data_IF_800030531812
#
_entry.id   IF_800030531812
#
_cell.length_a   1.000
_cell.length_b   1.000
_cell.length_c   1.000
_cell.angle_alpha   90.00
_cell.angle_beta   90.00
_cell.angle_gamma   90.00
#
_symmetry.space_group_name_H-M   'P 1'
#
loop_
_entity.id
_entity.type
_entity.pdbx_description
1 polymer ?
#
# COMPACT_ATOMS: atom_id res chain seq x y z
N UNK A 1 51.67 -45.18 -13.91
CA UNK A 1 51.39 -45.39 -12.91
C UNK A 1 50.26 -44.50 -12.92
N UNK A 2 48.76 -44.64 -12.29
CA UNK A 2 47.59 -44.13 -12.14
C UNK A 2 47.44 -42.31 -13.01
N UNK A 3 46.06 -42.65 -14.14
CA UNK A 3 44.96 -43.15 -13.95
C UNK A 3 43.91 -42.00 -12.86
N UNK A 4 42.94 -41.26 -13.44
CA UNK A 4 42.10 -40.77 -12.97
C UNK A 4 42.28 -39.22 -12.57
N UNK A 5 41.26 -38.00 -12.80
CA UNK A 5 39.78 -38.37 -12.59
C UNK A 5 38.75 -37.28 -13.77
N UNK A 6 37.83 -37.49 -14.21
CA UNK A 6 37.16 -37.73 -15.00
C UNK A 6 36.52 -36.17 -14.60
N UNK A 7 36.10 -34.79 -14.97
CA UNK A 7 34.84 -33.84 -14.97
C UNK A 7 33.47 -34.48 -14.76
N UNK A 8 32.83 -34.73 -13.97
CA UNK A 8 31.63 -35.40 -14.45
C UNK A 8 30.81 -33.60 -14.57
N UNK A 9 29.94 -33.63 -15.80
CA UNK A 9 28.93 -32.90 -16.19
C UNK A 9 27.46 -33.26 -15.04
N UNK A 10 26.93 -32.42 -14.56
CA UNK A 10 25.80 -33.13 -13.63
C UNK A 10 24.69 -32.00 -13.96
N UNK A 11 23.97 -32.27 -14.83
CA UNK A 11 22.49 -31.63 -14.98
C UNK A 11 21.33 -31.37 -14.40
N UNK A 12 20.26 -30.90 -14.49
CA UNK A 12 18.91 -30.58 -14.32
C UNK A 12 18.60 -30.02 -13.06
N UNK A 13 18.09 -28.89 -12.65
CA UNK A 13 16.29 -28.64 -12.62
C UNK A 13 15.85 -29.31 -11.54
N UNK A 14 15.65 -28.32 -10.65
CA UNK A 14 14.29 -28.04 -10.23
C UNK A 14 13.93 -26.83 -9.29
N UNK A 15 13.68 -25.76 -9.87
CA UNK A 15 13.06 -24.53 -9.44
C UNK A 15 11.88 -25.41 -8.13
N UNK A 16 11.82 -25.61 -6.83
CA UNK A 16 11.17 -25.16 -5.45
C UNK A 16 9.94 -24.40 -5.58
N UNK A 17 9.67 -23.88 -6.69
CA UNK A 17 8.11 -23.14 -5.93
C UNK A 17 7.63 -23.38 -5.15
N UNK A 18 7.16 -23.16 -3.82
CA UNK A 18 6.52 -23.20 -2.70
C UNK A 18 5.38 -22.38 -3.39
N UNK A 19 4.70 -23.78 -3.48
CA UNK A 19 2.94 -23.89 -3.98
C UNK A 19 2.67 -23.06 -2.63
N UNK A 20 1.98 -21.62 -2.91
CA UNK A 20 0.86 -20.99 -1.66
C UNK A 20 -0.33 -21.82 -2.28
N UNK A 21 -1.16 -22.62 -1.32
CA UNK A 21 -2.57 -22.94 -1.39
C UNK A 21 -3.35 -21.80 -1.07
N UNK A 22 -3.94 -21.31 -2.17
CA UNK A 22 -4.86 -20.28 -2.11
C UNK A 22 -6.33 -20.38 -0.90
N UNK A 23 -5.69 -20.17 0.16
CA UNK A 23 -6.71 -19.87 1.37
C UNK A 23 -8.02 -19.09 0.63
N UNK A 24 -9.10 -19.86 0.53
CA UNK A 24 -10.59 -20.11 0.03
C UNK A 24 -10.61 -18.18 1.16
N UNK A 25 -10.99 -16.92 0.22
CA UNK A 25 -11.53 -15.49 0.31
C UNK A 25 -12.88 -15.89 0.91
N UNK A 26 -13.42 -15.98 2.57
CA UNK A 26 -14.56 -16.05 2.76
C UNK A 26 -15.32 -14.92 2.23
N UNK A 27 -16.05 -14.37 1.60
CA UNK A 27 -17.11 -13.80 0.88
C UNK A 27 -17.58 -12.13 2.08
N UNK A 28 -16.50 -11.51 2.14
CA UNK A 28 -16.91 -10.07 2.21
C UNK A 28 -16.34 -9.48 1.58
N UNK A 29 -16.97 -8.39 0.92
CA UNK A 29 -17.10 -7.40 -0.42
C UNK A 29 -16.48 -6.03 0.14
N UNK A 30 -14.96 -6.38 1.21
CA UNK A 30 -14.63 -5.49 1.94
C UNK A 30 -13.19 -4.78 1.08
N UNK A 31 -13.43 -3.75 0.33
CA UNK A 31 -12.18 -3.68 -0.94
C UNK A 31 -11.01 -3.68 0.15
N UNK A 32 -9.68 -4.19 -0.80
CA UNK A 32 -8.48 -4.46 0.33
C UNK A 32 -8.18 -3.08 0.33
N UNK A 33 -8.21 -2.43 1.59
CA UNK A 33 -7.89 -1.23 2.11
C UNK A 33 -6.21 -1.14 2.18
N UNK A 34 -6.07 0.14 2.57
CA UNK A 34 -5.06 0.85 3.31
C UNK A 34 -4.68 -0.35 4.35
N UNK A 35 -3.21 -1.07 4.42
CA UNK A 35 -2.95 -1.70 5.71
C UNK A 35 -2.21 -0.32 6.68
N UNK A 36 -2.52 -0.79 8.20
CA UNK A 36 -1.47 0.16 9.11
C UNK A 36 0.50 0.32 8.25
N UNK A 37 1.03 -1.21 8.18
CA UNK A 37 2.35 -0.76 7.47
C UNK A 37 2.68 -0.04 6.45
N UNK A 38 1.38 -0.08 5.57
CA UNK A 38 1.82 0.79 4.22
C UNK A 38 0.98 1.99 4.38
N UNK A 39 0.26 2.64 4.98
CA UNK A 39 0.45 4.03 5.94
C UNK A 39 1.62 4.57 6.59
N UNK A 40 2.03 3.64 7.04
CA UNK A 40 3.31 4.01 8.05
C UNK A 40 4.66 4.21 7.25
N UNK A 41 4.77 3.55 5.92
CA UNK A 41 5.46 3.04 5.27
C UNK A 41 5.78 5.05 4.44
N UNK A 42 4.34 5.06 4.31
CA UNK A 42 3.93 6.20 3.09
C UNK A 42 4.31 7.86 4.19
N UNK A 43 3.94 7.66 5.69
CA UNK A 43 4.43 8.71 6.20
C UNK A 43 5.93 8.65 6.78
N UNK A 44 6.81 7.77 7.07
CA UNK A 44 7.81 7.41 6.72
C UNK A 44 8.75 8.24 5.52
N UNK A 45 8.35 7.84 4.47
CA UNK A 45 8.64 8.33 3.20
C UNK A 45 8.43 9.84 3.06
N UNK A 46 6.72 10.56 3.41
CA UNK A 46 7.07 11.57 3.33
C UNK A 46 8.10 12.72 4.25
N UNK A 47 8.65 12.16 5.63
CA UNK A 47 9.85 12.69 6.94
C UNK A 47 11.16 12.30 5.86
N UNK A 48 11.72 11.75 5.70
CA UNK A 48 12.69 11.43 4.59
C UNK A 48 12.92 12.66 4.03
N UNK A 49 11.75 13.79 3.67
CA UNK A 49 12.23 14.25 2.43
C UNK A 49 12.30 14.34 1.10
N UNK A 50 12.25 12.83 0.61
CA UNK A 50 12.48 12.83 -0.74
C UNK A 50 11.01 12.76 -1.67
N UNK A 51 10.68 14.20 -1.64
CA UNK A 51 9.25 14.84 -2.29
C UNK A 51 9.19 13.40 -3.79
N UNK A 52 10.20 13.73 -4.31
CA UNK A 52 9.74 12.82 -5.70
C UNK A 52 9.71 11.33 -5.03
N UNK A 53 9.94 10.57 -4.43
CA UNK A 53 9.75 8.91 -3.84
C UNK A 53 8.71 9.09 -3.17
N UNK A 54 8.13 9.86 -1.67
CA UNK A 54 6.97 10.11 -1.63
C UNK A 54 5.96 9.98 -2.48
N UNK A 55 5.88 10.92 -3.61
CA UNK A 55 4.72 11.08 -4.11
C UNK A 55 4.33 9.89 -5.51
N UNK A 56 5.38 9.23 -5.36
CA UNK A 56 5.79 8.13 -6.55
C UNK A 56 4.60 6.79 -5.56
N UNK A 57 5.45 6.90 -4.36
CA UNK A 57 4.53 5.87 -3.75
C UNK A 57 3.41 6.09 -3.26
N UNK A 58 3.32 7.28 -2.90
CA UNK A 58 1.61 7.93 -2.81
C UNK A 58 1.21 7.20 -4.03
N UNK A 59 1.23 7.82 -5.54
CA UNK A 59 0.38 7.69 -6.79
C UNK A 59 0.45 5.69 -6.80
N UNK A 60 1.26 5.39 -6.55
CA UNK A 60 1.15 3.50 -6.87
C UNK A 60 -0.04 3.03 -5.80
N UNK A 61 0.26 4.16 -4.49
CA UNK A 61 -0.52 3.01 -3.12
C UNK A 61 -2.58 2.92 -3.74
N UNK A 62 -2.36 4.36 -3.84
CA UNK A 62 -3.46 4.98 -3.70
C UNK A 62 -4.10 4.66 -5.21
N UNK A 63 -3.38 4.39 -6.07
CA UNK A 63 -3.57 4.40 -7.98
C UNK A 63 -4.23 5.57 -8.28
N UNK A 64 -3.55 6.46 -8.19
CA UNK A 64 -4.05 7.99 -8.79
C UNK A 64 -2.70 8.51 -9.35
N UNK A 65 -3.04 9.72 -10.09
CA UNK A 65 -2.05 10.09 -10.89
C UNK A 65 -1.09 10.95 -10.34
N UNK A 66 -0.47 11.32 -11.03
CA UNK A 66 0.68 12.11 -10.42
C UNK A 66 0.27 13.79 -9.40
N UNK A 67 -0.94 14.13 -10.47
CA UNK A 67 -1.40 15.58 -10.22
C UNK A 67 -1.66 15.21 -8.20
N UNK A 68 -2.43 14.35 -8.30
CA UNK A 68 -3.43 14.05 -7.19
C UNK A 68 -2.71 13.48 -6.22
N UNK A 69 -1.30 12.61 -6.49
CA UNK A 69 -0.34 12.03 -5.77
C UNK A 69 0.08 13.56 -5.14
N UNK A 70 0.77 14.86 -5.77
CA UNK A 70 1.47 15.87 -5.53
C UNK A 70 0.19 16.60 -4.47
N UNK A 71 -1.02 16.57 -5.13
CA UNK A 71 -2.09 16.79 -3.64
C UNK A 71 -1.77 16.72 -2.59
N UNK A 72 -2.04 15.01 -2.42
CA UNK A 72 -2.07 14.08 -0.92
C UNK A 72 -0.46 14.71 -0.28
N UNK A 73 0.87 14.70 -1.15
CA UNK A 73 1.65 14.97 -0.47
C UNK A 73 1.58 16.21 0.20
N UNK A 74 1.31 17.32 -0.32
CA UNK A 74 1.29 18.37 0.06
C UNK A 74 0.25 18.51 1.59
N UNK A 75 -0.59 17.95 0.95
CA UNK A 75 -1.64 17.56 2.44
C UNK A 75 -0.84 17.24 3.80
N UNK A 76 -0.55 15.42 2.96
CA UNK A 76 0.13 15.03 4.41
C UNK A 76 1.35 15.74 5.24
N UNK A 77 2.05 16.68 4.34
CA UNK A 77 3.13 17.26 4.60
C UNK A 77 2.47 18.31 5.45
N UNK A 78 1.53 19.14 5.54
CA UNK A 78 0.99 20.55 6.00
C UNK A 78 -0.15 19.82 7.48
N UNK A 79 -0.10 18.89 7.55
CA UNK A 79 -0.73 17.88 8.55
C UNK A 79 0.37 17.18 9.76
N UNK A 80 1.19 16.77 9.16
CA UNK A 80 2.60 16.54 9.74
C UNK A 80 3.60 17.56 10.36
N UNK A 81 3.33 18.68 9.87
CA UNK A 81 4.09 19.82 10.26
C UNK A 81 3.04 20.57 11.16
N UNK A 82 1.97 20.96 11.18
CA UNK A 82 0.94 21.56 11.89
C UNK A 82 0.04 20.69 12.68
N UNK A 83 0.18 19.65 13.16
CA UNK A 83 -0.83 18.54 14.27
C UNK A 83 -0.13 17.97 15.18
N UNK A 84 0.30 18.41 15.84
CA UNK A 84 1.14 17.45 16.47
C UNK A 84 1.13 15.54 16.76
N UNK A 85 -0.38 15.49 16.97
CA UNK A 85 -1.14 13.80 17.37
C UNK A 85 -1.45 13.42 15.98
N UNK A 86 -1.40 14.08 14.45
CA UNK A 86 -2.19 13.52 13.51
C UNK A 86 -1.55 12.31 12.85
N UNK A 87 -0.24 11.70 13.18
CA UNK A 87 0.52 10.21 12.93
C UNK A 87 -0.34 9.47 13.62
N UNK A 88 -0.39 9.91 14.82
CA UNK A 88 -0.88 8.50 15.64
C UNK A 88 -2.36 7.87 15.21
N UNK A 89 -3.09 9.19 15.02
CA UNK A 89 -4.48 9.50 14.87
C UNK A 89 -4.99 8.97 13.45
N UNK A 90 -4.33 9.25 12.25
CA UNK A 90 -4.28 8.52 11.11
C UNK A 90 -4.04 7.17 11.27
N UNK A 91 -3.07 6.38 11.86
CA UNK A 91 -2.56 5.21 12.15
C UNK A 91 -3.59 4.62 13.12
N UNK A 92 -4.26 5.36 13.82
CA UNK A 92 -5.24 4.69 14.58
C UNK A 92 -6.85 4.41 13.93
N UNK A 93 -7.21 5.68 13.05
CA UNK A 93 -8.04 5.16 11.82
C UNK A 93 -7.99 4.47 11.19
N UNK A 94 -7.20 3.90 10.43
CA UNK A 94 -6.63 2.60 9.44
C UNK A 94 -6.83 1.81 9.75
N UNK A 95 -6.59 1.20 11.16
CA UNK A 95 -6.37 -0.19 11.77
C UNK A 95 -7.96 -0.23 11.91
N UNK A 96 -8.74 0.81 12.12
CA UNK A 96 -10.34 0.49 12.40
C UNK A 96 -10.91 0.27 10.81
N UNK A 97 -10.43 0.09 9.62
CA UNK A 97 -11.36 0.32 8.58
C UNK A 97 -11.38 -0.75 7.48
N UNK A 98 -10.79 -2.07 8.14
CA UNK A 98 -11.07 -3.32 7.77
C UNK A 98 -12.57 -3.72 7.75
N UNK A 99 -13.17 -2.86 8.97
CA UNK A 99 -14.79 -4.06 9.29
C UNK A 99 -15.95 -2.48 8.94
N UNK A 100 -15.12 -1.51 8.53
CA UNK A 100 -15.70 0.09 8.31
C UNK A 100 -16.26 0.05 7.38
N UNK A 101 -17.47 0.50 7.16
CA UNK A 101 -18.49 1.30 5.89
C UNK A 101 -17.64 1.93 5.07
N UNK A 102 -18.27 2.03 3.62
CA UNK A 102 -17.57 2.66 2.56
C UNK A 102 -17.65 4.30 3.08
N UNK A 103 -18.41 5.14 3.81
CA UNK A 103 -18.52 6.51 3.99
C UNK A 103 -17.65 6.82 5.12
N UNK A 104 -16.92 5.63 6.20
CA UNK A 104 -15.85 5.50 6.72
C UNK A 104 -14.63 5.66 6.21
N UNK A 105 -14.34 5.16 4.81
CA UNK A 105 -13.02 4.79 3.67
C UNK A 105 -13.13 6.13 3.40
N UNK A 106 -14.30 6.66 3.04
CA UNK A 106 -14.00 8.14 2.07
C UNK A 106 -13.71 9.15 3.52
N UNK A 107 -14.33 8.85 4.15
CA UNK A 107 -13.93 10.36 5.52
C UNK A 107 -12.49 10.13 5.74
N UNK A 108 -12.00 8.53 6.05
CA UNK A 108 -10.34 8.82 6.26
C UNK A 108 -9.32 8.87 5.11
N UNK A 109 -10.09 8.77 3.75
CA UNK A 109 -9.59 9.40 2.51
C UNK A 109 -8.66 10.66 2.76
N UNK A 110 -10.57 11.52 2.89
CA UNK A 110 -10.37 13.17 3.31
C UNK A 110 -9.15 13.47 4.28
N UNK A 111 -9.34 12.44 5.92
CA UNK A 111 -8.31 13.08 6.73
C UNK A 111 -7.11 12.86 6.38
N UNK A 112 -6.43 11.95 5.85
CA UNK A 112 -5.41 11.24 5.76
C UNK A 112 -4.78 11.72 4.37
N UNK A 113 -5.52 11.81 3.62
CA UNK A 113 -4.61 12.51 2.50
C UNK A 113 -5.77 13.68 1.72
N UNK A 114 -6.53 14.28 1.93
CA UNK A 114 -7.28 15.50 1.65
C UNK A 114 -7.98 15.21 0.06
N UNK A 115 -8.40 13.50 -0.04
CA UNK A 115 -8.96 13.28 -1.00
C UNK A 115 -10.68 12.93 -1.08
N UNK A 116 -11.57 13.74 -2.06
CA UNK A 116 -12.54 13.87 -1.62
C UNK A 116 -13.64 13.44 -2.89
N UNK A 117 -14.70 13.62 -2.93
CA UNK A 117 -15.85 13.31 -3.95
C UNK A 117 -15.26 11.78 -5.04
N UNK A 118 -15.19 12.03 -6.53
CA UNK A 118 -14.96 11.23 -7.75
C UNK A 118 -13.38 10.58 -7.22
N UNK A 119 -12.51 11.29 -6.66
CA UNK A 119 -11.31 10.60 -6.61
C UNK A 119 -11.30 9.46 -4.98
N UNK A 120 -11.78 10.07 -4.59
CA UNK A 120 -12.34 8.86 -2.88
C UNK A 120 -12.81 8.02 -3.90
N UNK A 121 -13.46 8.14 -4.37
CA UNK A 121 -14.68 6.83 -4.97
C UNK A 121 -13.97 6.03 -5.80
N UNK A 122 -13.07 6.70 -6.46
CA UNK A 122 -11.94 5.66 -7.69
C UNK A 122 -11.16 4.79 -7.41
N UNK A 123 -10.45 5.61 -5.74
CA UNK A 123 -9.40 4.69 -5.13
C UNK A 123 -10.27 3.39 -4.23
N UNK A 124 -11.51 3.74 -3.75
CA UNK A 124 -11.88 2.59 -2.72
C UNK A 124 -12.64 1.90 -4.44
N UNK A 125 -13.13 2.05 -5.59
CA UNK A 125 -12.87 0.90 -6.09
C UNK A 125 -12.11 0.06 -6.82
N UNK A 126 -10.81 0.56 -6.79
CA UNK A 126 -9.74 0.24 -7.43
C UNK A 126 -9.33 -0.96 -6.35
N UNK A 127 -9.27 -0.31 -5.22
CA UNK A 127 -9.47 -1.27 -4.02
C UNK A 127 -10.38 -2.24 -3.81
N UNK A 128 -11.53 -2.55 -4.48
CA UNK A 128 -12.54 -3.66 -4.36
C UNK A 128 -12.39 -4.45 -5.32
N UNK A 129 -11.57 -4.11 -6.51
CA UNK A 129 -11.49 -4.55 -7.46
C UNK A 129 -10.06 -5.02 -7.16
N UNK A 130 -9.14 -4.73 -6.89
CA UNK A 130 -7.61 -5.50 -6.75
C UNK A 130 -7.80 -6.47 -5.26
N UNK A 131 -9.09 -6.26 -4.42
CA UNK A 131 -9.34 -7.18 -3.37
C UNK A 131 -10.11 -8.11 -3.76
N UNK A 132 -10.96 -8.64 -4.90
CA UNK A 132 -11.78 -9.50 -5.60
C UNK A 132 -10.82 -10.38 -5.78
#
# INVERSE_FOLDING_TARGET
MSASSQMQSNSKSQSKQKSFSPQTLTSGKNPKSLSPQILQAILEQVQLGDRNQARRFISQTLNVNDVVAECCLRHLEEKLSGEQDYRERILRQVTSLGAANITDHQQFLRDAFGVQGIVSKAILNHWRIAGA
#
